data_IF_364281280938
#
_entry.id   IF_364281280938
#
_cell.length_a   1.000
_cell.length_b   1.000
_cell.length_c   1.000
_cell.angle_alpha   90.00
_cell.angle_beta   90.00
_cell.angle_gamma   90.00
#
_symmetry.space_group_name_H-M   'P 1'
#
loop_
_entity.id
_entity.type
_entity.pdbx_description
1 polymer ?
#
# COMPACT_ATOMS: atom_id res chain seq x y z
N UNK A 1 4.38 -15.58 8.31
CA UNK A 1 4.07 -14.92 7.33
C UNK A 1 3.31 -13.59 7.30
N UNK A 2 3.52 -12.59 6.96
CA UNK A 2 2.91 -11.23 6.87
C UNK A 2 1.75 -11.79 5.73
N UNK A 3 0.85 -10.27 5.89
CA UNK A 3 0.13 -10.25 4.82
C UNK A 3 -0.07 -8.59 4.58
N UNK A 4 -0.05 -8.84 3.30
CA UNK A 4 0.02 -7.51 2.62
C UNK A 4 -0.96 -7.15 1.24
N UNK A 5 -1.40 -6.16 1.78
CA UNK A 5 -2.56 -5.42 0.67
C UNK A 5 -2.25 -4.94 -0.51
N UNK A 6 -2.47 -4.86 -1.48
CA UNK A 6 -2.09 -4.32 -2.60
C UNK A 6 -3.52 -3.75 -3.52
N UNK A 7 -3.00 -2.42 -3.63
CA UNK A 7 -4.37 -1.70 -4.29
C UNK A 7 -4.00 -1.13 -5.14
N UNK A 8 -3.98 -1.80 -6.60
CA UNK A 8 -3.58 -1.45 -7.90
C UNK A 8 -4.44 -2.10 -9.24
N UNK A 9 -5.18 -1.00 -10.29
CA UNK A 9 -5.27 -1.47 -11.62
C UNK A 9 -4.52 -2.05 -12.46
N UNK A 10 -3.17 -1.89 -12.13
CA UNK A 10 -1.98 -2.07 -13.22
C UNK A 10 -1.29 -4.00 -12.96
N UNK A 11 -1.72 -4.87 -14.29
CA UNK A 11 -1.60 -6.02 -13.69
C UNK A 11 -0.09 -6.44 -13.20
N UNK A 12 0.68 -5.67 -14.36
CA UNK A 12 1.92 -5.16 -14.92
C UNK A 12 2.80 -5.02 -12.70
N UNK A 13 2.27 -4.12 -12.58
CA UNK A 13 2.53 -3.69 -10.76
C UNK A 13 2.30 -4.87 -10.28
N UNK A 14 1.33 -5.42 -10.20
CA UNK A 14 0.47 -6.48 -9.20
C UNK A 14 2.03 -7.28 -9.45
N UNK A 15 2.07 -8.15 -10.70
CA UNK A 15 2.84 -8.74 -10.94
C UNK A 15 4.68 -8.69 -10.14
N UNK A 16 4.98 -7.10 -10.45
CA UNK A 16 6.44 -7.12 -9.99
C UNK A 16 6.63 -7.40 -8.62
N UNK A 17 5.23 -6.61 -7.73
CA UNK A 17 4.91 -6.76 -6.09
C UNK A 17 4.95 -7.91 -6.06
N UNK A 18 3.81 -9.29 -6.66
CA UNK A 18 3.98 -10.05 -6.10
C UNK A 18 5.45 -11.32 -6.01
N UNK A 19 6.66 -11.16 -7.27
CA UNK A 19 7.20 -11.60 -7.37
C UNK A 19 8.51 -11.09 -6.14
N UNK A 20 8.84 -9.86 -5.98
CA UNK A 20 9.69 -8.90 -5.30
C UNK A 20 8.79 -10.11 -3.63
N UNK A 21 7.83 -10.52 -3.42
CA UNK A 21 7.57 -10.80 -1.90
C UNK A 21 7.23 -12.26 -1.95
N UNK A 22 7.06 -13.22 -2.99
CA UNK A 22 6.65 -14.40 -3.00
C UNK A 22 7.36 -15.19 -2.07
N UNK A 23 7.28 -16.16 -1.17
CA UNK A 23 7.72 -16.89 -0.41
C UNK A 23 7.50 -16.41 0.82
N UNK A 24 7.61 -14.87 1.22
CA UNK A 24 8.27 -14.16 1.99
C UNK A 24 6.42 -13.76 3.21
N UNK A 25 5.79 -13.29 2.03
CA UNK A 25 4.88 -12.57 2.46
C UNK A 25 3.70 -13.10 1.26
N UNK A 26 2.03 -12.98 2.11
CA UNK A 26 0.95 -13.27 1.39
C UNK A 26 0.46 -11.96 0.92
N UNK A 27 0.46 -11.76 -0.17
CA UNK A 27 -0.17 -10.76 -1.14
C UNK A 27 -1.23 -10.83 -1.49
N UNK A 28 -2.71 -9.45 -1.01
CA UNK A 28 -3.78 -10.02 -1.26
C UNK A 28 -4.15 -8.44 -2.14
N UNK A 29 -4.97 -8.64 -3.37
CA UNK A 29 -5.05 -7.28 -4.29
C UNK A 29 -6.52 -6.86 -4.63
N UNK A 30 -6.38 -5.67 -4.19
CA UNK A 30 -7.91 -4.85 -5.05
C UNK A 30 -7.38 -4.31 -5.96
N UNK A 31 -8.28 -3.97 -6.81
CA UNK A 31 -8.01 -2.97 -8.38
C UNK A 31 -8.51 -2.01 -7.96
N UNK A 32 -9.50 -0.72 -7.65
CA UNK A 32 -9.94 0.17 -6.92
C UNK A 32 -9.81 1.09 -5.47
N UNK A 33 -9.49 1.71 -5.40
CA UNK A 33 -8.97 2.44 -4.33
C UNK A 33 -10.31 2.21 -3.41
N UNK A 34 -11.67 2.68 -4.20
CA UNK A 34 -12.77 2.31 -2.94
C UNK A 34 -13.01 1.13 -2.68
N UNK A 35 -12.25 0.12 -2.52
CA UNK A 35 -12.18 -1.31 -2.27
C UNK A 35 -11.18 -1.35 -1.14
N UNK A 36 -10.52 -0.28 -0.95
CA UNK A 36 -9.13 -0.74 0.53
C UNK A 36 -9.72 -0.92 1.06
N UNK A 37 -10.38 0.34 2.06
CA UNK A 37 -11.00 -0.19 3.73
C UNK A 37 -11.76 -0.87 3.49
N UNK A 38 -12.91 -1.59 2.85
CA UNK A 38 -13.35 -2.78 3.00
C UNK A 38 -12.78 -4.23 3.16
N UNK A 39 -11.24 -3.86 2.10
CA UNK A 39 -10.33 -5.53 1.96
C UNK A 39 -9.51 -5.25 3.63
N UNK A 40 -9.20 -4.29 4.18
CA UNK A 40 -8.47 -4.14 5.23
C UNK A 40 -9.29 -4.90 6.29
N UNK A 41 -10.47 -4.62 6.49
CA UNK A 41 -11.50 -5.19 7.05
C UNK A 41 -11.50 -6.87 7.22
N UNK A 42 -11.78 -7.24 5.84
CA UNK A 42 -11.63 -8.33 5.77
C UNK A 42 -10.59 -9.60 6.39
N UNK A 43 -9.01 -8.75 5.58
CA UNK A 43 -8.03 -9.43 5.77
C UNK A 43 -7.26 -8.93 7.19
N UNK A 44 -7.62 -7.96 7.11
CA UNK A 44 -6.62 -7.41 8.76
C UNK A 44 -5.05 -7.08 8.01
N UNK A 45 -4.34 -6.68 7.27
CA UNK A 45 -3.07 -6.72 6.96
C UNK A 45 -2.47 -6.00 7.87
N UNK A 46 -1.03 -6.61 7.72
CA UNK A 46 0.48 -5.98 8.26
C UNK A 46 0.51 -4.52 7.71
N UNK A 47 0.17 -4.62 6.42
CA UNK A 47 1.10 -3.63 6.01
C UNK A 47 -0.06 -3.19 4.20
N UNK A 48 -0.04 -1.59 3.84
CA UNK A 48 -1.00 -1.08 2.72
C UNK A 48 -0.03 -0.95 1.83
N UNK A 49 -0.04 -1.42 0.84
CA UNK A 49 0.69 -0.59 -0.63
C UNK A 49 -0.31 0.14 -1.94
N UNK A 50 -0.47 1.20 -1.74
CA UNK A 50 -0.93 1.91 -2.76
C UNK A 50 -0.60 2.80 -3.72
N UNK A 51 -1.20 1.70 -4.79
CA UNK A 51 -0.61 2.87 -6.75
C UNK A 51 -1.37 3.88 -6.27
N UNK A 52 -0.62 4.49 -6.49
CA UNK A 52 -1.10 6.54 -6.79
C UNK A 52 -1.90 6.82 -7.65
N UNK A 53 -1.45 5.72 -8.86
CA UNK A 53 -2.70 6.02 -10.18
C UNK A 53 -3.83 5.15 -10.20
N UNK A 54 -4.50 4.87 -9.20
CA UNK A 54 -5.82 3.90 -9.25
C UNK A 54 -6.80 4.20 -9.62
N UNK A 55 -7.74 4.12 -10.53
CA UNK A 55 -8.88 4.39 -10.77
C UNK A 55 -9.92 4.17 -9.72
N UNK A 56 -11.04 4.75 -9.32
CA UNK A 56 -12.44 4.55 -8.74
C UNK A 56 -11.33 4.86 -6.96
N UNK A 57 -11.60 6.67 -6.54
CA UNK A 57 -10.80 6.30 -5.65
C UNK A 57 -9.28 6.53 -5.43
N UNK A 58 -7.94 7.44 -6.29
CA UNK A 58 -6.82 7.17 -6.37
C UNK A 58 -6.07 7.12 -5.06
N UNK A 59 -4.98 6.78 -4.83
CA UNK A 59 -3.84 6.09 -3.80
C UNK A 59 -4.11 7.26 -2.54
N UNK A 60 -3.57 8.48 -2.80
CA UNK A 60 -4.07 9.55 -1.82
C UNK A 60 -5.26 9.50 -1.50
N UNK A 61 -6.38 9.41 -2.08
CA UNK A 61 -7.84 9.12 -1.34
C UNK A 61 -7.81 8.22 -0.15
N UNK A 62 -7.12 7.20 -1.14
CA UNK A 62 -7.81 5.87 -0.11
C UNK A 62 -6.94 6.22 0.73
N UNK A 63 -5.54 6.59 0.98
CA UNK A 63 -4.86 6.59 2.57
C UNK A 63 -5.48 7.45 3.45
N UNK A 64 -5.85 8.70 2.87
CA UNK A 64 -6.71 9.57 3.95
C UNK A 64 -7.68 8.75 4.54
N UNK A 65 -8.47 8.04 3.77
CA UNK A 65 -9.97 7.71 4.22
C UNK A 65 -9.20 6.59 5.11
N UNK A 66 -8.51 5.88 4.92
CA UNK A 66 -7.61 4.65 5.83
C UNK A 66 -7.21 5.54 6.89
N UNK A 67 -6.46 6.61 7.11
CA UNK A 67 -5.69 7.40 8.30
C UNK A 67 -7.22 8.00 8.77
N UNK A 68 -8.41 8.47 8.66
CA UNK A 68 -9.77 8.86 8.90
C UNK A 68 -10.23 7.99 9.63
N UNK A 69 -10.32 6.29 9.46
CA UNK A 69 -10.86 5.60 9.73
C UNK A 69 -10.48 5.17 10.92
N UNK A 70 -8.90 5.02 11.24
CA UNK A 70 -8.07 4.83 12.38
C UNK A 70 -8.12 6.12 13.49
N UNK A 71 -8.66 7.44 13.21
CA UNK A 71 -8.67 8.53 13.89
C UNK A 71 -10.12 8.01 14.67
N UNK A 72 -10.94 7.76 13.84
CA UNK A 72 -12.54 7.12 14.58
C UNK A 72 -12.10 5.98 15.09
N UNK A 73 -11.36 5.28 15.12
CA UNK A 73 -11.37 4.11 16.00
C UNK A 73 -12.21 2.79 15.56
N UNK A 74 -12.24 2.76 13.61
CA UNK A 74 -12.81 1.70 13.24
C UNK A 74 -12.44 1.07 12.15
N UNK A 75 -10.72 1.51 12.54
CA UNK A 75 -9.28 0.87 12.13
C UNK A 75 -8.71 0.90 13.04
N UNK A 76 -7.92 -0.23 12.95
CA UNK A 76 -6.59 -0.20 13.79
C UNK A 76 -5.22 0.41 12.85
N UNK A 77 -4.50 1.21 14.03
CA UNK A 77 -3.51 1.58 13.10
C UNK A 77 -2.30 0.87 12.27
N UNK A 78 -1.75 1.08 11.30
CA UNK A 78 -1.33 -0.21 10.44
C UNK A 78 -0.24 1.20 9.37
N UNK A 79 0.85 -0.04 9.04
CA UNK A 79 1.48 1.31 7.67
C UNK A 79 1.28 0.97 6.72
N UNK A 80 1.26 2.20 6.19
CA UNK A 80 0.46 2.53 4.56
C UNK A 80 1.72 3.12 4.03
N UNK A 81 1.77 2.58 2.92
CA UNK A 81 3.14 2.84 1.91
C UNK A 81 2.53 2.89 0.54
N UNK A 82 2.89 4.34 -0.37
CA UNK A 82 2.77 4.84 -1.19
C UNK A 82 3.24 4.53 -2.00
N UNK A 83 3.25 4.00 -3.74
CA UNK A 83 3.69 3.46 -4.99
C UNK A 83 3.83 5.39 -6.04
N UNK A 84 4.26 5.65 -5.78
CA UNK A 84 4.91 7.12 -6.36
C UNK A 84 5.08 7.01 -8.34
N UNK A 85 4.23 8.07 -9.06
CA UNK A 85 4.78 7.74 -10.03
C UNK A 85 5.87 8.83 -10.78
N UNK A 86 6.66 9.67 -9.67
CA UNK A 86 7.59 10.39 -9.59
C UNK A 86 8.13 11.05 -8.35
N UNK A 87 8.84 11.90 -8.40
CA UNK A 87 10.05 12.05 -7.50
C UNK A 87 8.91 13.44 -7.05
N UNK A 88 8.25 14.65 -7.60
CA UNK A 88 7.53 15.48 -7.94
C UNK A 88 6.30 15.09 -6.31
N UNK A 89 5.90 14.06 -6.54
CA UNK A 89 4.74 13.34 -6.16
C UNK A 89 4.92 12.60 -4.49
N UNK A 90 6.23 13.16 -3.97
CA UNK A 90 6.54 12.84 -2.55
C UNK A 90 5.66 13.51 -1.68
N UNK A 91 5.06 14.88 -1.92
CA UNK A 91 4.30 15.96 -0.83
C UNK A 91 3.25 15.08 -0.98
N UNK A 92 2.90 14.64 -2.10
CA UNK A 92 1.21 13.95 -1.70
C UNK A 92 1.58 12.48 -0.62
N UNK A 93 2.39 12.17 -0.67
CA UNK A 93 2.93 10.92 0.49
C UNK A 93 2.92 11.70 2.00
N UNK A 94 3.13 12.88 2.09
CA UNK A 94 3.64 13.79 3.46
C UNK A 94 2.11 14.19 3.48
N UNK A 95 1.58 15.08 2.37
CA UNK A 95 0.08 15.70 2.73
C UNK A 95 -1.04 14.24 3.03
N UNK A 96 -0.74 13.45 2.40
CA UNK A 96 -2.16 11.68 2.56
C UNK A 96 -1.23 11.10 4.28
N UNK A 97 -0.43 11.52 5.10
CA UNK A 97 0.29 10.79 5.63
C UNK A 97 0.67 9.34 5.75
N UNK A 98 1.03 8.96 4.72
CA UNK A 98 1.84 7.66 4.32
C UNK A 98 3.21 7.75 5.47
N UNK A 99 3.01 6.25 5.55
CA UNK A 99 4.55 5.80 6.24
C UNK A 99 5.56 5.79 5.75
N UNK A 100 5.57 5.38 4.37
CA UNK A 100 6.78 5.20 3.48
C UNK A 100 5.92 5.55 1.91
N UNK A 101 7.12 5.78 0.93
CA UNK A 101 6.72 5.87 -0.58
C UNK A 101 8.16 5.45 -1.47
N UNK A 102 7.71 4.92 -2.86
CA UNK A 102 8.53 4.27 -3.19
C UNK A 102 8.51 5.14 -4.64
N UNK A 103 9.47 5.17 -5.50
CA UNK A 103 9.01 6.41 -6.95
C UNK A 103 9.03 4.90 -7.58
N UNK A 104 8.46 4.88 -8.83
CA UNK A 104 8.60 4.15 -9.69
C UNK A 104 9.24 4.44 -10.69
N UNK A 105 10.15 3.39 -11.27
CA UNK A 105 10.24 2.51 -11.75
C UNK A 105 10.48 1.20 -10.41
N UNK A 106 9.71 0.32 -9.88
CA UNK A 106 10.18 -0.40 -8.57
C UNK A 106 11.24 -1.01 -8.68
N UNK A 107 12.23 -1.33 -8.10
CA UNK A 107 13.78 -2.20 -8.08
C UNK A 107 13.12 -2.91 -6.92
N UNK A 108 12.90 -4.41 -7.81
CA UNK A 108 12.51 -5.58 -6.52
C UNK A 108 13.03 -5.71 -5.14
N UNK A 109 14.77 -5.45 -4.68
CA UNK A 109 15.51 -5.06 -4.14
C UNK A 109 15.02 -4.14 -3.21
N UNK A 110 14.89 -3.50 -3.88
CA UNK A 110 14.43 -1.89 -2.89
C UNK A 110 13.01 -1.86 -2.47
N UNK A 111 11.94 -2.60 -3.34
CA UNK A 111 10.67 -2.79 -2.77
C UNK A 111 10.54 -3.88 -1.89
N UNK A 112 11.56 -5.14 -1.80
CA UNK A 112 11.30 -5.78 -0.58
C UNK A 112 12.27 -5.25 0.56
N UNK A 113 13.35 -4.29 0.31
CA UNK A 113 13.84 -4.12 1.96
C UNK A 113 12.90 -3.04 2.46
N UNK A 114 11.90 -1.92 1.42
CA UNK A 114 11.01 -1.23 2.22
C UNK A 114 9.83 -1.70 2.23
N UNK A 115 9.56 -2.90 1.84
CA UNK A 115 8.44 -3.90 2.99
C UNK A 115 8.88 -4.29 3.98
N UNK A 116 9.99 -5.17 4.32
CA UNK A 116 10.20 -5.84 5.21
C UNK A 116 10.47 -4.53 6.42
N UNK A 117 10.93 -3.10 6.11
CA UNK A 117 11.30 -2.24 7.19
C UNK A 117 10.00 -1.46 7.74
N UNK A 118 9.23 -1.90 7.05
CA UNK A 118 7.52 -1.62 7.44
C UNK A 118 6.63 -2.35 8.11
N UNK A 119 6.72 -3.55 8.17
CA UNK A 119 5.95 -4.74 8.33
C UNK A 119 6.22 -4.92 9.59
N UNK A 120 5.62 -5.17 10.61
CA UNK A 120 5.79 -5.79 12.07
C UNK A 120 6.79 -6.63 12.44
N UNK A 121 7.74 -6.51 13.26
CA UNK A 121 8.42 -7.78 13.50
C UNK A 121 7.80 -8.37 14.57
N UNK A 122 8.16 -9.80 13.96
CA UNK A 122 7.59 -10.61 15.38
C UNK A 122 8.55 -10.99 16.57
#
# INVERSE_FOLDING_TARGET
>A
MTDILLATDSDGLADEVEAAVAGLHVLHRVRAGVDVVPAIEQVDPDLVLLDLQIGNMGGVAACMAVRQREEMGDLDERPVMLLLDREVDIFLANEADADAYLVKPLDPFSLLQAVQSNVPQA
#
